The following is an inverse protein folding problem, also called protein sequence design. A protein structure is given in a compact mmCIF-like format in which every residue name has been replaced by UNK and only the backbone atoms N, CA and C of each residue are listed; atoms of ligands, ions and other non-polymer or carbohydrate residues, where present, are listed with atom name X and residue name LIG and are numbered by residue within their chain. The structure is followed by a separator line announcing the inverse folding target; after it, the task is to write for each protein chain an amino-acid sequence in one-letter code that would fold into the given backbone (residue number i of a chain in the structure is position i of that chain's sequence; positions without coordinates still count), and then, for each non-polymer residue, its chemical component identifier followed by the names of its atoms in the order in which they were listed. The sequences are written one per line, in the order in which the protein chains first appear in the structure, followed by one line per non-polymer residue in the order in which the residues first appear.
data_IF_717662937786
#
_entry.id   IF_717662937786
#
_cell.length_a   1.000
_cell.length_b   1.000
_cell.length_c   1.000
_cell.angle_alpha   90.00
_cell.angle_beta   90.00
_cell.angle_gamma   90.00
#
_symmetry.space_group_name_H-M   'P 1'
#
loop_
_entity.id
_entity.type
_entity.pdbx_description
1 polymer ?
#
# COMPACT_ATOMS: atom_id res chain seq x y z
N UNK A 1 -16.12 -10.47 -44.88
CA UNK A 1 -15.06 -10.96 -44.10
C UNK A 1 -14.23 -10.70 -43.24
N UNK A 2 -14.67 -11.57 -42.15
CA UNK A 2 -14.36 -10.79 -40.54
C UNK A 2 -13.43 -12.35 -40.24
N UNK A 3 -12.36 -11.43 -40.12
CA UNK A 3 -11.05 -12.10 -39.36
C UNK A 3 -11.31 -12.14 -38.30
N UNK A 4 -11.47 -13.75 -37.42
CA UNK A 4 -11.14 -13.87 -36.40
C UNK A 4 -9.66 -14.39 -35.66
N UNK A 5 -8.92 -13.50 -35.26
CA UNK A 5 -8.19 -13.62 -34.41
C UNK A 5 -8.62 -14.74 -33.64
N UNK A 6 -8.17 -16.40 -33.60
CA UNK A 6 -8.27 -17.34 -32.79
C UNK A 6 -6.91 -17.05 -32.27
N UNK A 7 -6.50 -16.60 -30.97
CA UNK A 7 -5.44 -16.92 -29.77
C UNK A 7 -5.35 -17.88 -29.90
N UNK A 8 -4.04 -18.39 -29.97
CA UNK A 8 -3.17 -20.12 -29.69
C UNK A 8 -3.86 -21.06 -28.60
N UNK A 9 -3.99 -22.02 -28.39
CA UNK A 9 -4.56 -22.83 -27.00
C UNK A 9 -3.06 -22.20 -26.28
N UNK A 10 -3.29 -22.25 -24.86
CA UNK A 10 -2.18 -22.14 -23.98
C UNK A 10 -1.41 -23.54 -24.33
N UNK A 11 -0.25 -23.55 -24.41
CA UNK A 11 1.32 -24.68 -24.29
C UNK A 11 0.21 -25.51 -23.00
N UNK A 12 0.69 -27.01 -23.38
CA UNK A 12 0.53 -27.66 -22.26
C UNK A 12 1.53 -27.03 -21.29
N UNK A 13 0.81 -27.93 -20.14
CA UNK A 13 1.47 -27.12 -18.34
C UNK A 13 3.26 -28.34 -18.69
N UNK A 14 4.13 -27.38 -19.49
CA UNK A 14 5.05 -28.38 -18.63
C UNK A 14 5.42 -28.80 -17.53
N UNK A 15 6.55 -29.33 -17.30
CA UNK A 15 6.88 -29.95 -15.53
C UNK A 15 7.09 -28.92 -15.05
N UNK A 16 7.35 -27.41 -15.12
CA UNK A 16 7.02 -26.32 -14.50
C UNK A 16 6.19 -25.49 -15.39
N UNK A 17 4.74 -25.25 -14.69
CA UNK A 17 3.97 -24.59 -15.42
C UNK A 17 3.73 -23.01 -14.72
N UNK A 18 4.54 -22.24 -15.31
CA UNK A 18 4.14 -20.94 -14.93
C UNK A 18 4.19 -19.59 -16.05
N UNK A 19 3.59 -18.52 -16.05
CA UNK A 19 3.62 -17.25 -17.41
C UNK A 19 4.20 -16.09 -16.30
N UNK A 20 4.29 -15.28 -17.44
CA UNK A 20 4.91 -13.69 -16.87
C UNK A 20 4.05 -12.94 -17.75
N UNK A 21 2.44 -12.45 -17.63
CA UNK A 21 1.89 -11.64 -18.47
C UNK A 21 2.48 -10.49 -18.10
N UNK A 22 3.03 -9.31 -18.85
CA UNK A 22 3.24 -7.60 -18.90
C UNK A 22 2.15 -7.22 -19.20
N UNK A 23 2.45 -6.44 -18.47
CA UNK A 23 1.18 -4.60 -18.56
C UNK A 23 -0.40 -5.47 -17.85
N UNK A 24 -0.28 -5.78 -17.50
CA UNK A 24 -1.01 -6.76 -16.89
C UNK A 24 -2.19 -5.49 -15.70
N UNK A 25 -1.66 -5.02 -15.05
CA UNK A 25 -2.05 -4.03 -14.50
C UNK A 25 -1.61 -2.40 -15.06
N UNK A 26 -2.49 -1.64 -14.98
CA UNK A 26 -2.04 0.02 -15.37
C UNK A 26 -0.95 0.47 -14.70
N UNK A 27 -0.41 1.55 -14.95
CA UNK A 27 0.82 2.47 -14.55
C UNK A 27 -0.01 3.21 -13.41
N UNK A 28 -1.73 3.65 -13.40
CA UNK A 28 -2.30 4.52 -12.70
C UNK A 28 -2.43 3.27 -10.77
N UNK A 29 -3.15 1.90 -11.39
CA UNK A 29 -3.34 1.30 -10.64
C UNK A 29 -1.97 0.95 -9.72
N UNK A 30 -0.62 0.88 -10.26
CA UNK A 30 0.54 0.78 -9.37
C UNK A 30 1.13 1.38 -9.06
N UNK A 31 0.68 2.88 -9.30
CA UNK A 31 0.67 4.19 -8.25
C UNK A 31 0.07 4.25 -6.90
N UNK A 32 -1.38 3.90 -7.03
CA UNK A 32 -2.33 3.57 -6.16
C UNK A 32 -2.25 2.48 -5.26
N UNK A 33 -1.55 1.48 -5.74
CA UNK A 33 -1.52 0.42 -5.01
C UNK A 33 0.12 0.79 -4.37
N UNK A 34 1.08 1.47 -4.62
CA UNK A 34 2.34 2.09 -4.32
C UNK A 34 2.21 3.38 -3.36
N UNK A 35 0.93 3.93 -3.67
CA UNK A 35 0.83 4.53 -2.03
C UNK A 35 -0.21 4.13 -1.18
N UNK A 36 -1.07 3.32 -1.06
CA UNK A 36 -1.35 2.77 0.07
C UNK A 36 -0.29 1.86 0.81
N UNK A 37 0.51 1.16 0.13
CA UNK A 37 1.55 0.00 0.69
C UNK A 37 2.54 1.56 1.72
N UNK A 38 2.89 2.65 1.03
CA UNK A 38 4.22 3.66 1.22
C UNK A 38 3.67 4.45 2.71
N UNK A 39 1.87 4.20 2.87
CA UNK A 39 1.42 4.80 3.46
C UNK A 39 0.74 3.66 5.18
N UNK A 40 0.33 2.89 4.62
CA UNK A 40 -0.11 1.52 5.28
C UNK A 40 0.95 0.96 5.87
N UNK A 41 2.03 0.64 5.50
CA UNK A 41 3.25 -0.43 5.45
C UNK A 41 3.59 -0.35 7.00
N UNK A 42 3.91 -1.49 7.46
CA UNK A 42 4.44 -1.61 8.80
C UNK A 42 5.57 -3.01 8.22
N UNK A 43 6.51 -2.77 9.44
CA UNK A 43 7.52 -3.94 9.72
C UNK A 43 7.07 -5.46 9.48
N UNK A 44 7.79 -6.23 8.20
CA UNK A 44 7.66 -7.50 7.70
C UNK A 44 7.67 -8.17 8.93
N UNK A 45 7.61 -9.73 8.93
CA UNK A 45 8.02 -10.61 9.17
C UNK A 45 9.52 -10.74 9.42
N UNK A 46 9.99 -10.79 7.92
CA UNK A 46 11.30 -10.97 7.12
C UNK A 46 12.17 -9.87 7.89
N UNK A 47 13.61 -9.50 7.91
CA UNK A 47 14.49 -8.18 8.15
C UNK A 47 14.33 -7.89 6.47
N UNK A 48 14.63 -6.50 6.65
CA UNK A 48 14.18 -5.37 5.77
C UNK A 48 13.45 -5.66 4.91
N UNK A 49 11.67 -6.35 5.46
CA UNK A 49 10.92 -6.20 4.27
C UNK A 49 9.60 -5.35 4.95
N UNK A 50 8.98 -4.48 4.18
CA UNK A 50 7.80 -3.95 4.80
C UNK A 50 6.59 -4.43 4.05
N UNK A 51 5.64 -4.45 4.53
CA UNK A 51 4.28 -5.18 4.34
C UNK A 51 2.81 -4.68 4.98
N UNK A 52 2.30 -4.52 3.74
CA UNK A 52 0.67 -4.17 4.25
C UNK A 52 -0.14 -5.39 3.86
N UNK A 53 -1.06 -6.29 4.88
CA UNK A 53 -1.82 -7.28 4.25
C UNK A 53 -3.35 -6.48 4.58
N UNK A 54 -4.14 -6.75 3.75
CA UNK A 54 -5.70 -6.32 4.02
C UNK A 54 -6.56 -6.03 5.37
N UNK A 55 -5.81 -7.46 6.35
CA UNK A 55 -6.53 -6.95 7.45
C UNK A 55 -5.97 -5.87 8.15
N UNK A 56 -4.34 -5.74 7.88
CA UNK A 56 -3.77 -4.76 8.56
C UNK A 56 -4.60 -3.14 8.06
N UNK A 57 -5.01 -3.00 7.06
CA UNK A 57 -5.70 -1.97 6.66
C UNK A 57 -6.83 -1.73 6.98
N UNK A 58 -7.92 -3.04 7.42
CA UNK A 58 -8.69 -3.03 8.29
C UNK A 58 -9.08 -2.75 9.26
N UNK A 59 -7.62 -3.03 10.25
CA UNK A 59 -7.73 -2.76 11.31
C UNK A 59 -7.35 -1.17 11.94
N UNK A 60 -6.57 -0.77 11.07
CA UNK A 60 -5.57 0.89 11.04
C UNK A 60 -6.51 1.38 10.61
N UNK A 61 -8.40 1.37 10.84
CA UNK A 61 -9.12 2.54 10.40
C UNK A 61 -8.62 2.77 9.01
N UNK A 62 -8.30 2.13 8.49
CA UNK A 62 -7.69 2.53 6.59
C UNK A 62 -8.25 1.12 5.77
N UNK A 63 -9.83 0.52 6.17
CA UNK A 63 -10.38 -0.32 5.71
C UNK A 63 -11.04 0.15 4.17
N UNK A 64 -10.96 1.47 3.83
CA UNK A 64 -11.84 2.12 2.44
C UNK A 64 -10.98 1.90 1.38
N UNK A 65 -9.23 1.86 1.95
CA UNK A 65 -8.52 1.47 1.03
C UNK A 65 -8.06 0.04 0.49
N UNK A 66 -8.91 -0.75 0.50
CA UNK A 66 -8.95 -1.84 0.18
C UNK A 66 -9.75 -1.98 -1.43
N UNK A 67 -10.70 -1.24 -1.19
CA UNK A 67 -11.31 -1.09 -2.57
C UNK A 67 -10.32 -0.97 -4.15
N UNK A 68 -9.01 -0.12 -4.24
CA UNK A 68 -8.24 -0.42 -5.34
C UNK A 68 -7.91 -1.89 -5.35
N UNK A 69 -7.92 -2.81 -4.58
CA UNK A 69 -7.94 -4.17 -4.81
C UNK A 69 -8.50 -5.01 -5.22
N UNK A 70 -9.73 -4.87 -4.97
CA UNK A 70 -11.16 -5.58 -5.67
C UNK A 70 -10.47 -6.06 -6.65
N UNK A 71 -10.92 -5.32 -7.92
CA UNK A 71 -10.73 -5.33 -9.21
C UNK A 71 -9.63 -6.36 -9.67
N UNK A 72 -8.47 -5.81 -9.31
CA UNK A 72 -6.48 -6.73 -8.94
C UNK A 72 -6.99 -8.30 -8.75
N UNK A 73 -7.87 -8.47 -7.20
CA UNK A 73 -8.02 -9.51 -6.95
C UNK A 73 -8.71 -10.49 -8.03
N UNK A 74 -9.75 -9.99 -8.27
CA UNK A 74 -10.89 -10.52 -9.46
C UNK A 74 -9.89 -11.22 -10.79
N UNK A 75 -9.39 -10.05 -11.19
CA UNK A 75 -8.88 -10.25 -12.63
C UNK A 75 -7.62 -11.49 -12.47
N UNK A 76 -6.92 -11.08 -11.37
CA UNK A 76 -5.30 -12.25 -11.30
C UNK A 76 -6.21 -13.37 -10.59
N UNK A 77 -7.05 -13.86 -9.91
CA UNK A 77 -8.07 -15.16 -10.00
C UNK A 77 -8.26 -15.22 -11.45
N UNK A 78 -9.21 -14.67 -11.85
CA UNK A 78 -9.42 -15.35 -13.62
C UNK A 78 -8.11 -15.48 -14.14
N UNK A 79 -7.28 -14.60 -14.31
CA UNK A 79 -5.54 -15.20 -14.52
C UNK A 79 -5.11 -16.37 -14.71
N UNK A 80 -5.36 -16.68 -13.20
CA UNK A 80 -4.68 -18.12 -12.50
C UNK A 80 -5.70 -19.04 -12.98
N UNK A 81 -7.02 -18.66 -12.59
CA UNK A 81 -7.80 -20.53 -13.52
C UNK A 81 -7.75 -20.17 -15.11
N UNK A 82 -7.28 -19.35 -15.67
CA UNK A 82 -7.44 -19.78 -17.00
C UNK A 82 -6.19 -20.32 -17.38
N UNK A 83 -5.20 -19.68 -16.68
CA UNK A 83 -3.64 -20.37 -17.20
C UNK A 83 -3.56 -21.84 -16.84
N UNK A 84 -4.01 -22.47 -15.61
CA UNK A 84 -3.82 -23.40 -15.07
C UNK A 84 -5.55 -24.29 -15.70
N UNK A 85 -6.43 -24.76 -16.22
CA UNK A 85 -7.39 -24.56 -16.43
C UNK A 85 -8.36 -24.92 -15.42
N UNK A 86 -8.77 -23.72 -14.22
CA UNK A 86 -9.28 -24.38 -13.29
C UNK A 86 -10.43 -23.42 -13.22
N UNK A 87 -11.19 -22.92 -13.80
CA UNK A 87 -12.21 -21.68 -13.35
C UNK A 87 -12.97 -22.93 -12.11
N UNK A 88 -13.24 -21.39 -12.07
CA UNK A 88 -14.44 -20.94 -10.74
C UNK A 88 -13.66 -22.32 -9.36
N UNK A 89 -12.69 -23.16 -8.95
CA UNK A 89 -11.73 -23.79 -8.14
C UNK A 89 -10.72 -23.09 -7.47
N UNK A 90 -11.04 -21.48 -7.57
CA UNK A 90 -9.79 -20.81 -6.76
C UNK A 90 -10.24 -20.20 -5.64
N UNK A 91 -10.36 -20.63 -4.62
CA UNK A 91 -10.10 -19.06 -3.19
C UNK A 91 -8.70 -18.11 -2.99
N UNK A 92 -8.98 -16.89 -2.56
CA UNK A 92 -7.87 -16.23 -2.58
C UNK A 92 -7.60 -16.45 -0.93
N UNK A 93 -5.93 -17.25 -0.49
CA UNK A 93 -5.71 -17.59 0.95
C UNK A 93 -5.51 -16.25 1.28
N UNK A 94 -4.55 -15.53 0.66
CA UNK A 94 -4.20 -14.09 1.09
C UNK A 94 -3.36 -12.96 0.18
N UNK A 95 -3.80 -12.03 0.49
CA UNK A 95 -3.27 -10.60 -0.34
C UNK A 95 -2.74 -9.86 0.61
N UNK A 96 -1.22 -9.34 -0.34
CA UNK A 96 -0.47 -8.25 0.44
C UNK A 96 0.56 -7.41 -0.28
N UNK A 97 0.68 -6.39 0.13
CA UNK A 97 2.02 -5.48 -0.71
C UNK A 97 2.63 -5.76 -0.03
N UNK A 98 3.98 -6.16 -0.95
CA UNK A 98 5.55 -6.62 0.18
C UNK A 98 6.36 -5.11 -0.63
N UNK A 99 7.57 -4.81 0.40
CA UNK A 99 8.35 -4.29 -0.15
C UNK A 99 9.87 -4.85 0.57
N UNK A 100 10.47 -4.96 -0.66
CA UNK A 100 11.66 -5.61 -0.22
C UNK A 100 12.57 -4.37 -0.30
N UNK A 101 13.11 -4.08 0.71
CA UNK A 101 14.00 -2.98 1.05
C UNK A 101 15.74 -4.00 0.72
N UNK A 102 16.73 -2.38 0.54
CA UNK A 102 18.16 -3.07 0.55
C UNK A 102 18.44 -3.98 1.72
N UNK A 103 19.20 -5.06 1.32
CA UNK A 103 19.28 -6.20 2.09
C UNK A 103 18.49 -7.35 2.22
N UNK A 104 16.92 -7.10 1.57
CA UNK A 104 16.16 -7.98 2.10
C UNK A 104 16.47 -9.43 0.77
N UNK A 105 16.29 -10.30 1.35
CA UNK A 105 16.24 -11.54 0.17
C UNK A 105 15.82 -12.99 0.79
N UNK A 106 15.49 -14.12 -0.31
CA UNK A 106 14.94 -15.28 0.14
C UNK A 106 15.48 -16.49 -0.42
N UNK A 107 15.94 -17.29 0.17
CA UNK A 107 16.60 -18.56 -0.55
C UNK A 107 15.80 -19.24 -1.18
N UNK A 108 16.56 -19.97 -1.72
CA UNK A 108 15.31 -21.23 -2.27
C UNK A 108 14.30 -22.21 -1.63
N UNK A 109 12.94 -21.93 -1.91
CA UNK A 109 11.91 -22.06 -1.57
C UNK A 109 10.73 -22.78 -2.40
N UNK A 110 9.57 -23.68 -2.19
CA UNK A 110 8.23 -22.99 -2.79
C UNK A 110 7.50 -22.66 -1.67
N UNK A 111 6.50 -22.47 -2.42
CA UNK A 111 5.55 -21.77 -1.59
C UNK A 111 4.45 -22.40 -0.79
N UNK A 112 4.78 -23.77 -0.67
CA UNK A 112 3.99 -24.70 0.16
C UNK A 112 4.66 -25.28 0.81
N UNK A 113 6.33 -24.84 1.24
CA UNK A 113 7.32 -25.78 1.74
C UNK A 113 7.01 -26.29 3.54
N UNK A 114 5.83 -25.52 3.79
CA UNK A 114 5.84 -25.70 5.31
C UNK A 114 4.53 -25.73 6.02
N UNK A 115 3.64 -26.89 6.25
CA UNK A 115 3.02 -27.89 6.92
C UNK A 115 1.51 -26.53 6.78
N UNK A 116 1.85 -25.57 7.47
CA UNK A 116 0.66 -24.41 7.45
C UNK A 116 0.64 -23.86 6.29
N UNK A 117 1.40 -23.95 5.33
CA UNK A 117 1.36 -23.31 4.24
C UNK A 117 1.06 -24.43 2.78
N UNK A 118 0.76 -25.44 3.28
CA UNK A 118 0.54 -27.15 2.12
C UNK A 118 -0.56 -26.83 1.29
N UNK A 119 -1.59 -25.68 1.74
CA UNK A 119 -2.54 -25.71 0.98
C UNK A 119 -2.90 -25.03 -0.10
N UNK A 120 -1.57 -24.02 -0.68
CA UNK A 120 -1.38 -22.91 -1.52
C UNK A 120 -1.36 -24.16 -2.75
N UNK A 121 -1.76 -23.77 -3.90
CA UNK A 121 -1.80 -24.31 -4.77
C UNK A 121 -1.30 -23.88 -6.03
N UNK A 122 -1.43 -22.05 -6.10
CA UNK A 122 -1.35 -21.41 -7.04
C UNK A 122 -0.45 -19.93 -6.25
N UNK A 123 0.35 -19.27 -6.99
CA UNK A 123 0.94 -17.75 -6.41
C UNK A 123 0.98 -16.79 -7.98
N UNK A 124 0.48 -15.55 -7.31
CA UNK A 124 0.34 -14.51 -8.59
C UNK A 124 1.20 -13.65 -7.83
N UNK A 125 2.66 -13.30 -8.89
CA UNK A 125 3.21 -11.64 -8.04
C UNK A 125 3.28 -10.53 -9.02
N UNK A 126 2.54 -9.31 -8.66
CA UNK A 126 2.28 -8.30 -9.32
C UNK A 126 3.46 -6.90 -9.36
N UNK A 127 3.89 -6.88 -10.29
CA UNK A 127 5.34 -6.03 -9.65
C UNK A 127 4.64 -4.25 -9.95
N UNK A 128 4.75 -3.46 -8.73
CA UNK A 128 4.06 -2.49 -9.31
C UNK A 128 5.34 -1.02 -8.94
N UNK A 129 7.06 -1.53 -9.03
CA UNK A 129 7.84 -0.60 -9.72
C UNK A 129 8.78 -1.20 -10.60
N UNK A 130 9.87 -0.66 -11.09
CA UNK A 130 10.78 -1.18 -11.87
C UNK A 130 11.93 -1.28 -11.73
N UNK A 131 12.45 -2.53 -12.26
CA UNK A 131 13.64 -3.17 -12.40
C UNK A 131 15.01 -2.40 -12.40
N UNK A 132 15.94 -1.58 -12.50
CA UNK A 132 17.43 -1.12 -13.30
C UNK A 132 16.50 0.80 -12.98
N UNK A 133 15.30 0.72 -12.66
CA UNK A 133 15.07 2.69 -12.44
C UNK A 133 14.59 2.64 -10.46
N UNK A 134 13.51 1.90 -10.40
CA UNK A 134 13.33 2.07 -9.07
C UNK A 134 13.98 1.21 -7.72
N UNK A 135 14.56 0.10 -8.18
CA UNK A 135 15.24 -0.93 -7.51
C UNK A 135 16.29 -1.61 -7.79
N UNK A 136 17.19 -2.20 -7.88
CA UNK A 136 18.20 -3.02 -7.85
C UNK A 136 18.69 -4.72 -7.31
N UNK A 137 18.78 -5.24 -8.29
CA UNK A 137 18.74 -6.86 -7.53
C UNK A 137 17.34 -7.41 -6.87
N UNK A 138 16.98 -7.96 -5.89
CA UNK A 138 15.48 -8.60 -6.36
C UNK A 138 14.95 -9.47 -7.11
N UNK A 139 15.87 -10.18 -7.74
CA UNK A 139 15.24 -10.65 -8.69
C UNK A 139 14.51 -12.32 -8.79
N UNK A 140 13.31 -12.52 -9.29
CA UNK A 140 12.92 -13.77 -9.06
C UNK A 140 13.69 -14.85 -9.68
N UNK A 141 14.11 -15.82 -9.27
CA UNK A 141 14.56 -16.68 -10.26
C UNK A 141 13.97 -18.03 -9.83
N UNK A 142 13.91 -18.79 -10.71
CA UNK A 142 13.54 -20.13 -10.75
C UNK A 142 14.61 -21.25 -10.94
N UNK A 143 14.57 -22.35 -10.42
CA UNK A 143 15.16 -23.32 -10.30
C UNK A 143 15.78 -24.47 -11.81
N UNK A 144 14.35 -24.28 -12.35
CA UNK A 144 14.14 -25.13 -13.43
C UNK A 144 13.39 -24.79 -14.43
N UNK A 145 13.59 -25.04 -15.50
CA UNK A 145 12.23 -24.22 -16.84
C UNK A 145 12.56 -22.87 -16.61
N UNK A 146 11.84 -22.89 -17.73
CA UNK A 146 11.17 -21.35 -18.27
C UNK A 146 10.32 -20.37 -18.40
N UNK A 147 10.50 -18.93 -17.76
CA UNK A 147 11.71 -18.40 -17.88
C UNK A 147 12.57 -18.61 -16.21
N UNK A 148 13.42 -19.15 -16.61
CA UNK A 148 14.14 -19.23 -15.64
C UNK A 148 14.66 -17.78 -14.09
N UNK A 149 14.71 -16.72 -14.77
CA UNK A 149 14.34 -15.62 -13.90
C UNK A 149 13.01 -13.86 -14.60
N UNK A 150 13.02 -13.75 -14.02
CA UNK A 150 11.64 -12.42 -14.07
C UNK A 150 12.42 -11.28 -14.12
N UNK A 151 13.01 -10.39 -15.02
CA UNK A 151 13.39 -9.20 -15.07
C UNK A 151 11.88 -8.29 -15.35
N UNK A 152 11.12 -7.55 -14.44
CA UNK A 152 9.88 -7.04 -14.20
C UNK A 152 9.80 -5.79 -14.70
N UNK A 153 9.11 -5.09 -15.03
CA UNK A 153 8.56 -3.87 -15.40
C UNK A 153 7.18 -3.78 -14.52
N UNK A 154 6.78 -2.39 -13.64
CA UNK A 154 5.71 -1.96 -13.31
C UNK A 154 4.54 -2.72 -13.90
N UNK A 155 3.66 -2.95 -13.26
CA UNK A 155 2.20 -3.55 -14.01
C UNK A 155 2.57 -4.97 -14.63
N UNK A 156 4.06 -5.46 -14.76
CA UNK A 156 3.66 -7.09 -14.88
C UNK A 156 3.83 -8.07 -13.92
N UNK A 157 3.11 -9.48 -13.90
CA UNK A 157 2.66 -10.74 -13.06
C UNK A 157 3.39 -11.76 -13.76
N UNK A 158 3.56 -12.23 -13.02
CA UNK A 158 4.40 -13.55 -12.84
C UNK A 158 3.33 -14.31 -11.57
N UNK A 159 2.83 -15.60 -12.53
CA UNK A 159 1.68 -16.69 -11.83
C UNK A 159 2.50 -17.95 -12.30
N UNK A 160 2.61 -18.94 -11.06
CA UNK A 160 3.14 -19.87 -10.97
C UNK A 160 2.60 -21.12 -9.82
N UNK A 161 2.75 -22.36 -9.80
CA UNK A 161 2.76 -23.63 -8.66
C UNK A 161 3.19 -22.90 -7.23
N UNK A 162 2.27 -23.25 -6.90
CA UNK A 162 3.34 -22.79 -5.13
C UNK A 162 4.17 -24.17 -5.19
N UNK A 163 4.37 -24.90 -5.76
CA UNK A 163 4.64 -26.32 -5.53
C UNK A 163 6.46 -26.25 -5.40
N UNK A 164 6.83 -27.48 -5.42
CA UNK A 164 8.32 -28.20 -5.78
C UNK A 164 8.30 -27.93 -7.74
N UNK A 165 7.25 -27.81 -8.15
CA UNK A 165 7.32 -27.38 -9.67
C UNK A 165 7.81 -26.26 -9.98
N UNK A 166 8.20 -25.16 -8.85
CA UNK A 166 8.08 -23.31 -8.95
C UNK A 166 8.90 -23.56 -7.71
N UNK A 167 10.60 -24.03 -7.63
CA UNK A 167 11.39 -24.00 -6.42
C UNK A 167 12.01 -22.64 -7.08
N UNK A 168 12.28 -21.44 -6.24
CA UNK A 168 12.24 -19.86 -6.57
C UNK A 168 13.28 -19.23 -5.28
N UNK A 169 13.43 -18.32 -5.56
CA UNK A 169 14.12 -17.80 -4.79
C UNK A 169 14.01 -16.14 -4.97
N UNK A 170 14.29 -15.42 -4.40
CA UNK A 170 14.52 -13.35 -4.48
C UNK A 170 16.14 -13.18 -3.76
N UNK A 171 16.73 -12.99 -5.26
CA UNK A 171 18.40 -12.07 -4.71
C UNK A 171 17.69 -11.23 -3.84
N UNK A 172 19.38 -10.52 -3.30
CA UNK A 172 19.43 -9.58 -2.31
C UNK A 172 18.99 -8.26 -3.27
N UNK A 173 18.20 -7.53 -3.00
CA UNK A 173 17.46 -6.02 -3.11
C UNK A 173 19.16 -5.38 -2.91
N UNK A 174 19.80 -5.07 -3.95
CA UNK A 174 20.84 -3.91 -3.43
C UNK A 174 20.93 -2.56 -3.15
N UNK A 175 19.94 -2.04 -3.91
CA UNK A 175 19.43 -0.58 -4.11
C UNK A 175 17.99 -0.15 -3.89
N UNK A 176 17.25 0.54 -3.27
CA UNK A 176 16.29 1.25 -3.55
C UNK A 176 15.33 -0.12 -2.73
N UNK A 177 13.73 0.19 -3.14
CA UNK A 177 12.61 -0.75 -2.40
C UNK A 177 11.67 -1.72 -3.82
N UNK A 178 12.14 -2.69 -3.86
CA UNK A 178 10.85 -3.64 -4.95
C UNK A 178 9.78 -4.05 -4.27
N UNK A 179 8.75 -3.26 -4.77
CA UNK A 179 7.23 -3.60 -4.34
C UNK A 179 6.68 -4.37 -5.11
N UNK A 180 5.57 -5.64 -4.76
CA UNK A 180 4.81 -6.42 -5.15
C UNK A 180 3.61 -6.47 -4.43
N UNK A 181 2.53 -6.59 -5.26
CA UNK A 181 1.42 -7.40 -4.76
C UNK A 181 1.86 -8.84 -4.86
N UNK A 182 1.35 -9.35 -3.68
CA UNK A 182 1.42 -10.83 -4.01
C UNK A 182 0.16 -11.44 -3.48
N UNK A 183 -0.25 -12.22 -4.49
CA UNK A 183 -1.72 -13.02 -4.01
C UNK A 183 -1.24 -14.83 -3.89
N UNK A 184 -1.51 -15.50 -2.71
CA UNK A 184 -1.58 -16.97 -3.14
C UNK A 184 -3.18 -17.48 -2.96
N UNK A 185 -3.04 -18.68 -3.34
CA UNK A 185 -4.21 -19.25 -4.09
C UNK A 185 -4.15 -20.47 -3.82
N UNK A 186 -5.58 -21.16 -3.11
CA UNK A 186 -6.33 -22.36 -2.41
C UNK A 186 -7.32 -22.63 -3.26
N UNK A 187 -7.34 -24.17 -3.12
CA UNK A 187 -8.74 -24.96 -3.60
C UNK A 187 -9.40 -25.45 -2.19
N UNK A 188 -8.81 -24.94 -1.02
CA UNK A 188 -9.94 -25.11 0.10
C UNK A 188 -10.23 -24.07 0.65
N UNK A 189 -12.09 -24.26 0.33
CA UNK A 189 -12.25 -22.67 0.86
C UNK A 189 -11.73 -22.52 2.67
N UNK A 190 -11.83 -23.53 3.40
CA UNK A 190 -11.70 -22.87 4.67
C UNK A 190 -10.27 -22.21 4.85
N UNK A 191 -9.56 -22.09 3.96
CA UNK A 191 -8.16 -21.13 4.21
C UNK A 191 -8.60 -19.91 3.19
N UNK A 192 -9.40 -19.50 2.77
CA UNK A 192 -10.74 -17.93 2.19
C UNK A 192 -10.17 -17.18 3.18
N UNK A 193 -9.70 -15.63 2.65
CA UNK A 193 -9.28 -15.06 3.55
C UNK A 193 -10.38 -13.62 3.63
N UNK A 194 -11.04 -13.82 2.49
CA UNK A 194 -12.44 -13.18 2.78
C UNK A 194 -13.69 -12.99 3.49
N UNK A 195 -13.85 -13.89 4.32
CA UNK A 195 -14.86 -14.52 5.31
C UNK A 195 -14.21 -13.60 6.88
N UNK A 196 -12.85 -13.71 6.85
CA UNK A 196 -12.13 -13.47 7.95
C UNK A 196 -12.05 -11.81 7.71
N UNK A 197 -11.76 -11.29 6.34
CA UNK A 197 -11.46 -9.79 6.00
C UNK A 197 -13.25 -9.13 6.56
N UNK A 198 -13.93 -9.66 6.19
CA UNK A 198 -15.47 -9.38 6.25
C UNK A 198 -15.64 -8.97 7.43
N UNK A 199 -15.37 -9.67 8.59
CA UNK A 199 -15.65 -10.33 9.88
C UNK A 199 -15.14 -8.76 10.67
N UNK A 200 -13.68 -8.55 10.27
CA UNK A 200 -13.18 -7.17 10.55
C UNK A 200 -13.42 -6.02 10.04
N UNK A 201 -14.09 -5.93 8.65
CA UNK A 201 -14.69 -4.81 8.31
C UNK A 201 -15.80 -4.48 8.99
N UNK A 202 -17.08 -5.56 9.05
CA UNK A 202 -18.44 -5.63 9.76
C UNK A 202 -18.20 -4.58 11.17
N UNK A 203 -17.06 -4.99 12.02
CA UNK A 203 -16.71 -4.99 13.27
C UNK A 203 -16.64 -3.37 13.41
N UNK A 204 -15.44 -3.11 12.65
CA UNK A 204 -15.04 -1.83 12.58
C UNK A 204 -15.78 -0.35 11.92
N UNK A 205 -17.22 -0.92 10.83
CA UNK A 205 -18.01 -0.06 10.56
C UNK A 205 -18.81 0.33 11.52
N UNK A 206 -19.81 -0.71 12.62
CA UNK A 206 -20.77 -1.46 13.47
C UNK A 206 -20.09 -0.50 14.85
N UNK A 207 -18.63 0.12 15.06
CA UNK A 207 -18.07 0.93 16.04
C UNK A 207 -18.08 2.28 15.65
N UNK A 208 -18.33 3.00 14.29
CA UNK A 208 -18.57 4.29 14.31
C UNK A 208 -20.01 4.78 14.32
N UNK A 209 -20.00 5.30 15.48
CA UNK A 209 -21.25 6.55 15.34
C UNK A 209 -21.44 7.36 14.11
N UNK A 210 -22.81 7.33 14.40
CA UNK A 210 -23.28 8.04 12.50
C UNK A 210 -23.21 9.31 12.51
N UNK A 211 -22.42 9.86 13.06
CA UNK A 211 -22.21 11.30 13.66
C UNK A 211 -20.70 11.88 13.41
N UNK A 212 -19.81 10.81 12.97
CA UNK A 212 -18.23 10.76 12.83
C UNK A 212 -18.14 11.37 11.60
N UNK A 213 -17.96 12.56 11.55
CA UNK A 213 -17.47 13.03 9.92
C UNK A 213 -16.46 12.92 9.41
N UNK A 214 -15.76 11.86 10.26
CA UNK A 214 -13.92 11.36 9.66
C UNK A 214 -13.67 9.97 9.48
N UNK A 215 -14.42 9.45 9.52
CA UNK A 215 -15.00 7.77 9.66
C UNK A 215 -13.34 6.97 8.62
N UNK A 216 -12.83 7.83 8.43
CA UNK A 216 -11.77 7.48 7.10
C UNK A 216 -10.48 7.81 7.88
N UNK A 217 -10.06 8.32 8.64
CA UNK A 217 -8.84 8.81 9.61
C UNK A 217 -8.46 7.65 9.91
N UNK A 218 -7.32 7.14 9.95
CA UNK A 218 -6.59 6.05 10.44
C UNK A 218 -6.25 6.19 11.59
N UNK A 219 -6.25 5.06 12.06
CA UNK A 219 -5.41 5.03 14.12
C UNK A 219 -4.44 3.67 13.79
N UNK A 220 -3.42 4.27 14.06
CA UNK A 220 -2.08 3.65 14.08
C UNK A 220 -2.17 1.99 14.75
N UNK A 221 -1.63 1.22 14.44
CA UNK A 221 -1.20 -0.34 15.19
C UNK A 221 -0.77 -0.18 16.38
N UNK A 222 -0.28 -0.88 16.90
CA UNK A 222 0.90 -0.58 17.78
C UNK A 222 2.71 -0.43 17.32
N UNK A 223 3.03 1.08 18.21
CA UNK A 223 4.28 1.10 17.85
C UNK A 223 5.18 0.32 17.30
N UNK A 224 5.09 -1.11 17.92
CA UNK A 224 6.28 -1.17 17.42
C UNK A 224 6.22 -2.73 16.36
N UNK A 225 4.88 -2.45 15.57
CA UNK A 225 4.52 -2.88 14.14
C UNK A 225 5.61 -2.03 13.12
N UNK A 226 5.94 -0.79 13.54
CA UNK A 226 6.12 0.09 12.83
C UNK A 226 7.58 0.12 13.22
N UNK A 227 8.28 -0.38 14.00
CA UNK A 227 9.56 -0.21 13.87
C UNK A 227 10.47 -0.81 13.21
N UNK A 228 11.05 -0.56 12.37
CA UNK A 228 12.40 -1.58 10.88
C UNK A 228 13.57 -1.23 11.55
N UNK A 229 13.98 -2.54 11.90
CA UNK A 229 15.28 -2.85 12.45
C UNK A 229 16.04 -3.18 11.18
N UNK A 230 17.38 -2.83 11.28
CA UNK A 230 18.51 -3.22 10.18
C UNK A 230 19.84 -3.17 10.50
N UNK A 231 20.42 -4.42 10.36
CA UNK A 231 21.46 -4.85 11.46
C UNK A 231 21.83 -4.07 12.95
N UNK A 232 22.18 -3.84 12.98
CA UNK A 232 22.40 -3.21 14.94
C UNK A 232 21.33 -1.57 15.34
N UNK A 233 20.97 -1.31 14.28
CA UNK A 233 20.11 0.24 14.06
C UNK A 233 18.54 0.20 13.54
N UNK A 234 17.87 0.85 13.66
CA UNK A 234 16.62 1.03 13.30
C UNK A 234 15.99 2.22 13.29
N UNK A 235 14.73 1.92 12.87
CA UNK A 235 14.10 3.57 12.92
C UNK A 235 12.13 3.35 12.98
N UNK A 236 11.39 4.09 12.91
CA UNK A 236 10.47 4.18 13.09
C UNK A 236 9.78 4.22 11.11
N UNK A 237 9.36 3.59 10.79
CA UNK A 237 8.73 3.87 9.31
C UNK A 237 7.98 5.03 8.82
N UNK A 238 7.33 5.39 9.74
CA UNK A 238 6.24 6.41 9.29
C UNK A 238 6.72 7.68 9.38
N UNK A 239 7.94 7.63 10.42
CA UNK A 239 9.31 8.65 10.23
C UNK A 239 9.99 8.94 9.45
N UNK A 240 10.66 7.90 9.22
CA UNK A 240 11.45 7.82 8.38
C UNK A 240 10.95 8.29 6.57
N UNK A 241 9.61 7.49 6.45
CA UNK A 241 8.99 7.93 5.24
C UNK A 241 8.51 9.50 4.92
N UNK A 242 8.27 9.89 6.30
CA UNK A 242 7.49 11.44 6.23
C UNK A 242 8.94 12.04 5.71
N UNK A 243 10.33 11.80 6.28
CA UNK A 243 11.27 12.60 6.57
C UNK A 243 12.24 12.30 5.31
N UNK A 244 11.72 10.92 4.16
CA UNK A 244 12.91 11.06 3.20
C UNK A 244 11.71 11.63 2.06
N UNK A 245 10.69 12.35 2.36
CA UNK A 245 9.75 13.33 1.86
C UNK A 245 10.17 14.87 2.02
N UNK A 246 11.33 14.98 2.63
CA UNK A 246 11.32 16.31 3.67
C UNK A 246 10.66 17.20 4.02
N UNK A 247 9.98 16.68 5.20
CA UNK A 247 8.83 16.55 5.69
C UNK A 247 9.22 16.17 7.57
N UNK A 248 9.27 17.01 8.44
CA UNK A 248 9.17 16.33 9.89
C UNK A 248 7.77 16.55 11.01
N UNK A 249 7.65 16.17 11.98
CA UNK A 249 6.74 15.96 12.30
C UNK A 249 7.17 17.18 13.74
N UNK A 250 5.99 17.77 13.99
CA UNK A 250 5.39 18.88 15.17
C UNK A 250 4.28 18.74 15.87
N UNK A 251 4.90 19.25 17.05
CA UNK A 251 3.63 19.05 18.55
C UNK A 251 2.75 20.03 17.79
N UNK A 252 1.32 19.93 17.86
CA UNK A 252 -0.12 20.33 17.90
C UNK A 252 0.08 21.50 19.08
N UNK A 253 0.67 21.66 19.68
CA UNK A 253 0.98 22.53 21.32
C UNK A 253 1.98 23.66 21.27
N UNK A 254 0.92 24.49 20.63
CA UNK A 254 1.57 25.81 20.10
C UNK A 254 2.43 27.10 21.54
N UNK A 255 2.38 26.25 22.70
CA UNK A 255 3.62 26.47 23.78
C UNK A 255 4.64 26.37 23.92
N UNK A 256 5.39 26.85 24.22
CA UNK A 256 6.71 27.34 23.92
C UNK A 256 7.00 27.27 25.34
N UNK A 257 6.33 26.40 26.14
CA UNK A 257 6.51 26.29 27.50
C UNK A 257 8.17 25.32 28.21
N UNK A 258 9.24 25.89 27.81
CA UNK A 258 10.34 25.64 28.26
C UNK A 258 10.12 25.42 30.02
N UNK A 259 9.82 24.41 30.34
CA UNK A 259 9.30 24.09 31.61
C UNK A 259 8.50 22.43 31.75
N UNK A 260 9.82 21.27 30.89
CA UNK A 260 9.25 19.67 31.42
C UNK A 260 8.59 19.48 30.19
N UNK A 261 8.10 19.14 28.80
CA UNK A 261 7.94 18.05 28.71
C UNK A 261 8.24 16.83 29.92
N UNK A 262 7.48 15.74 30.28
CA UNK A 262 7.23 15.14 31.39
C UNK A 262 8.15 14.41 31.08
N UNK A 263 9.23 13.89 31.77
CA UNK A 263 10.43 13.01 31.08
C UNK A 263 10.25 11.56 30.89
N UNK A 264 9.41 11.19 30.30
CA UNK A 264 8.35 9.97 30.96
C UNK A 264 8.22 9.53 29.65
N UNK A 265 7.29 10.62 28.22
CA UNK A 265 6.89 10.34 27.47
C UNK A 265 7.59 9.69 26.21
N UNK A 266 7.74 8.59 26.19
CA UNK A 266 8.35 7.49 24.55
C UNK A 266 8.03 8.51 23.62
N UNK A 267 9.29 9.04 22.97
CA UNK A 267 9.21 9.94 21.69
C UNK A 267 7.90 9.42 20.66
N UNK A 268 8.10 7.56 20.60
CA UNK A 268 7.37 6.99 20.01
C UNK A 268 6.00 7.02 19.73
N UNK A 269 5.30 7.48 21.25
CA UNK A 269 3.70 7.89 21.63
C UNK A 269 3.40 8.60 21.44
N UNK A 270 4.24 10.00 20.69
CA UNK A 270 3.76 11.13 20.40
C UNK A 270 3.36 10.73 19.27
N UNK A 271 3.81 9.94 18.34
CA UNK A 271 3.38 9.78 17.01
C UNK A 271 1.51 9.45 16.98
N UNK A 272 1.35 9.10 17.45
CA UNK A 272 -0.33 8.34 18.28
C UNK A 272 -1.64 9.72 18.59
N UNK A 273 -0.56 10.86 18.87
CA UNK A 273 -1.26 12.01 19.05
C UNK A 273 -1.03 13.39 18.16
N UNK A 274 -2.39 13.80 18.28
CA UNK A 274 -2.46 15.02 17.38
C UNK A 274 -1.19 15.78 17.04
N UNK A 275 -0.64 15.72 15.91
CA UNK A 275 0.20 16.86 15.29
C UNK A 275 -0.10 16.74 14.12
N UNK A 276 1.61 18.34 13.87
CA UNK A 276 1.78 18.85 12.18
C UNK A 276 3.16 18.43 11.48
N UNK A 277 2.56 18.86 10.42
CA UNK A 277 3.80 18.82 9.56
C UNK A 277 4.46 19.54 9.24
N UNK A 278 5.95 19.95 9.34
CA UNK A 278 6.77 20.74 8.71
C UNK A 278 7.85 20.68 7.62
N UNK A 279 7.97 21.31 6.69
CA UNK A 279 9.06 21.85 6.25
C UNK A 279 10.23 22.79 5.53
N UNK A 280 11.16 22.89 5.84
CA UNK A 280 12.21 24.05 6.58
C UNK A 280 11.67 24.68 7.41
N UNK A 281 11.70 25.49 7.37
CA UNK A 281 11.37 26.84 8.27
C UNK A 281 9.92 27.02 8.63
N UNK A 282 9.12 26.30 7.72
CA UNK A 282 7.79 26.30 7.60
C UNK A 282 6.90 25.34 8.21
N UNK A 283 5.92 25.39 8.78
CA UNK A 283 5.29 24.69 10.03
C UNK A 283 3.42 25.05 9.01
N UNK A 284 3.11 23.56 8.61
CA UNK A 284 1.55 23.65 7.83
C UNK A 284 0.85 23.75 9.55
N UNK A 285 -0.10 24.43 8.94
CA UNK A 285 -1.07 25.09 10.14
C UNK A 285 -2.38 23.78 10.75
N UNK A 286 -2.25 22.86 9.49
CA UNK A 286 -3.41 21.90 10.05
C UNK A 286 -2.83 20.83 10.52
N UNK A 287 -3.72 20.16 11.89
CA UNK A 287 -3.69 19.41 12.76
C UNK A 287 -4.08 18.41 12.26
N UNK A 288 -3.16 17.26 12.14
CA UNK A 288 -3.44 15.55 11.76
C UNK A 288 -3.67 14.90 13.01
N UNK A 289 -4.31 13.93 13.02
CA UNK A 289 -5.46 13.43 13.92
C UNK A 289 -4.21 12.52 14.74
N UNK A 290 -2.80 12.34 13.94
CA UNK A 290 -1.52 10.81 14.50
C UNK A 290 -0.54 11.17 13.06
N UNK A 291 0.48 10.80 13.15
CA UNK A 291 1.21 10.15 12.32
C UNK A 291 1.03 9.66 10.90
N UNK A 292 0.17 8.59 11.16
CA UNK A 292 -0.54 7.73 10.26
C UNK A 292 -1.59 8.32 9.12
N UNK A 293 -2.38 9.45 10.14
CA UNK A 293 -3.19 10.43 8.59
C UNK A 293 -2.21 11.60 8.05
N UNK A 294 -1.02 11.79 8.95
CA UNK A 294 -0.48 13.01 7.96
C UNK A 294 0.43 12.32 7.04
N UNK A 295 1.25 10.81 7.37
CA UNK A 295 2.15 10.40 6.27
C UNK A 295 0.70 9.71 5.39
N UNK A 296 -0.31 9.42 5.15
CA UNK A 296 -1.23 9.07 3.66
C UNK A 296 -1.60 10.59 3.07
N UNK A 297 -1.69 11.45 4.05
CA UNK A 297 -1.53 12.49 3.12
C UNK A 297 0.04 13.16 2.10
N UNK A 298 0.82 13.18 3.03
CA UNK A 298 2.06 12.95 2.21
C UNK A 298 2.36 12.17 1.11
N UNK A 299 1.73 11.18 1.18
CA UNK A 299 2.73 10.09 0.17
C UNK A 299 1.34 10.01 -0.95
N UNK A 300 0.18 10.42 -0.64
CA UNK A 300 -1.01 10.81 -1.48
C UNK A 300 -0.57 12.35 -2.70
N UNK A 301 0.05 13.62 -1.96
CA UNK A 301 0.75 14.60 -2.55
C UNK A 301 1.62 14.24 -3.40
N UNK A 302 2.55 12.76 -2.75
CA UNK A 302 3.83 12.52 -3.74
C UNK A 302 3.05 12.02 -5.05
N UNK A 303 1.88 10.93 -5.18
CA UNK A 303 1.22 10.02 -5.99
C UNK A 303 0.59 11.37 -6.82
N UNK A 304 -0.53 12.06 -6.73
CA UNK A 304 -0.72 13.10 -7.51
C UNK A 304 -0.07 14.21 -7.91
N UNK A 305 1.24 14.66 -7.50
CA UNK A 305 2.08 15.69 -7.70
C UNK A 305 1.82 15.83 -9.19
N UNK A 306 1.99 15.08 -10.26
CA UNK A 306 1.67 15.95 -11.33
C UNK A 306 0.22 16.23 -12.16
N UNK A 307 -0.85 15.50 -11.43
CA UNK A 307 -1.91 16.03 -11.50
C UNK A 307 -2.12 17.77 -11.09
N UNK A 308 -1.37 17.89 -10.06
CA UNK A 308 -1.55 19.35 -9.58
C UNK A 308 -0.53 20.01 -9.94
N UNK A 309 0.26 19.82 -10.49
CA UNK A 309 0.91 20.62 -11.48
C UNK A 309 -0.02 21.35 -12.96
N UNK A 310 -0.77 20.08 -13.41
CA UNK A 310 -0.95 20.50 -14.44
C UNK A 310 -2.53 21.28 -13.68
N UNK A 311 -3.07 21.19 -13.25
CA UNK A 311 -4.26 22.12 -12.74
C UNK A 311 -4.31 23.57 -12.67
N UNK A 312 -2.20 24.04 -12.55
CA UNK A 312 -2.06 25.15 -11.83
C UNK A 312 -1.94 25.86 -13.49
N UNK A 313 -1.33 25.06 -14.34
CA UNK A 313 -1.41 25.33 -16.11
C UNK A 313 -2.83 26.28 -16.24
N UNK A 314 -4.23 25.04 -15.80
CA UNK A 314 -5.19 25.45 -16.19
C UNK A 314 -6.06 26.45 -15.42
N UNK A 315 -5.39 26.66 -14.55
CA UNK A 315 -6.34 28.26 -13.05
C UNK A 315 -5.34 29.24 -12.79
N UNK A 316 -4.98 29.37 -13.51
CA UNK A 316 -4.21 31.04 -13.89
C UNK A 316 -5.24 31.90 -14.78
N UNK A 317 -6.21 31.17 -15.59
CA UNK A 317 -7.55 31.64 -15.86
C UNK A 317 -8.02 32.05 -15.05
N UNK A 318 -8.65 31.66 -14.08
CA UNK A 318 -9.67 31.96 -13.07
C UNK A 318 -9.13 31.94 -11.46
N UNK A 319 -9.02 33.68 -10.74
CA UNK A 319 -8.84 34.25 -9.69
C UNK A 319 -9.44 33.16 -8.54
N UNK A 320 -8.64 32.61 -7.48
CA UNK A 320 -8.94 32.77 -6.59
C UNK A 320 -7.70 31.75 -5.38
N UNK A 321 -6.42 32.32 -5.43
CA UNK A 321 -5.53 32.07 -4.36
C UNK A 321 -5.60 31.61 -2.80
N UNK A 322 -6.20 30.08 -2.29
CA UNK A 322 -6.41 29.40 -1.45
C UNK A 322 -4.81 30.13 -1.00
N UNK A 323 -5.61 30.90 0.38
CA UNK A 323 -4.18 31.28 1.04
C UNK A 323 -3.92 29.84 1.90
N UNK A 324 -2.87 29.16 2.10
CA UNK A 324 -2.56 28.57 2.99
C UNK A 324 -1.94 29.17 4.18
N UNK A 325 -2.04 28.72 5.66
CA UNK A 325 -2.15 29.49 6.52
C UNK A 325 -0.90 28.66 7.25
N UNK A 326 0.36 29.26 6.92
CA UNK A 326 1.87 28.27 7.76
C UNK A 326 1.99 29.23 8.45
N UNK A 327 1.94 28.62 9.31
CA UNK A 327 2.94 29.30 10.73
C UNK A 327 4.63 29.23 10.52
N UNK A 328 5.22 30.54 10.37
CA UNK A 328 6.82 30.24 10.36
C UNK A 328 7.23 30.05 11.55
N UNK A 329 8.25 29.39 11.61
CA UNK A 329 9.48 28.84 13.05
C UNK A 329 9.58 29.15 14.26
N UNK A 330 9.09 30.68 14.67
CA UNK A 330 8.66 31.02 16.12
C UNK A 330 7.81 30.43 16.79
N UNK A 331 7.29 29.23 16.74
CA UNK A 331 6.61 28.35 17.51
C UNK A 331 6.24 27.20 17.53
N UNK A 332 6.82 26.57 16.62
CA UNK A 332 6.45 24.90 16.75
C UNK A 332 7.81 24.36 17.24
N UNK A 333 7.68 23.26 18.21
CA UNK A 333 8.92 22.29 18.42
C UNK A 333 8.99 20.74 17.65
N UNK A 334 9.81 20.72 16.68
CA UNK A 334 10.24 19.42 16.05
C UNK A 334 9.80 18.38 17.15
N UNK A 335 9.24 17.05 16.61
CA UNK A 335 9.58 15.99 17.59
C UNK A 335 10.60 15.37 17.71
N UNK A 336 11.59 15.48 18.85
CA UNK A 336 12.67 14.60 18.95
C UNK A 336 12.31 13.20 18.64
N UNK A 337 12.23 12.39 17.23
CA UNK A 337 12.03 11.43 16.90
C UNK A 337 12.80 10.47 16.77
N UNK A 338 13.51 8.60 17.06
CA UNK A 338 13.92 8.02 16.80
C UNK A 338 14.07 7.55 15.62
N UNK A 339 14.66 8.86 14.87
CA UNK A 339 14.90 8.42 12.72
C UNK A 339 16.66 8.54 12.87
N UNK A 340 16.67 7.35 12.17
CA UNK A 340 18.20 7.29 11.84
C UNK A 340 18.24 7.69 10.02
N UNK A 341 18.07 9.01 10.45
CA UNK A 341 17.79 9.67 8.96
C UNK A 341 18.82 8.99 7.72
N UNK A 342 20.07 8.72 7.90
CA UNK A 342 20.91 8.25 7.19
C UNK A 342 20.74 6.96 6.33
N UNK A 343 20.25 5.98 7.24
CA UNK A 343 19.86 4.66 7.06
C UNK A 343 18.42 4.64 6.38
N UNK A 344 17.18 5.40 6.99
CA UNK A 344 16.11 5.67 6.42
C UNK A 344 16.26 6.24 4.78
N UNK A 345 16.91 7.78 4.27
CA UNK A 345 17.79 7.64 2.71
C UNK A 345 17.83 6.66 2.04
N UNK A 346 19.05 5.70 2.75
CA UNK A 346 19.35 3.86 1.97
C UNK A 346 18.12 3.50 1.84
N UNK A 347 17.83 3.04 2.56
CA UNK A 347 16.62 2.10 2.69
C UNK A 347 15.50 2.84 1.97
N UNK A 348 14.74 3.56 2.03
CA UNK A 348 13.35 4.35 1.03
C UNK A 348 13.92 4.63 -0.01
N UNK A 349 15.09 5.31 -0.27
CA UNK A 349 15.04 6.18 -1.40
C UNK A 349 15.64 7.50 -0.71
N UNK A 350 16.59 8.49 -1.55
CA UNK A 350 15.95 10.11 -1.06
C UNK A 350 15.47 11.15 -2.25
N UNK A 351 14.51 11.81 -1.30
CA UNK A 351 13.78 13.10 -2.24
C UNK A 351 14.76 13.72 -2.91
N UNK A 352 14.48 14.19 -4.28
CA UNK A 352 15.09 15.15 -4.97
C UNK A 352 15.23 16.77 -4.19
N UNK A 353 15.97 17.24 -3.70
CA UNK A 353 15.94 18.56 -2.74
C UNK A 353 15.76 19.58 -3.89
N UNK A 354 16.11 19.53 -5.40
CA UNK A 354 15.90 20.00 -6.74
C UNK A 354 14.65 20.54 -6.87
N UNK A 355 13.39 19.95 -6.21
CA UNK A 355 12.15 19.69 -6.57
C UNK A 355 11.51 21.45 -5.51
N UNK A 356 10.49 21.92 -6.64
CA UNK A 356 10.25 23.02 -5.88
C UNK A 356 8.67 22.63 -5.46
N UNK A 357 8.49 22.62 -3.96
CA UNK A 357 7.68 22.74 -3.25
C UNK A 357 6.85 23.59 -2.85
N UNK A 358 5.14 23.71 -2.88
CA UNK A 358 4.63 24.70 -2.70
C UNK A 358 3.33 24.26 -1.57
N UNK A 359 3.51 24.97 -0.19
CA UNK A 359 2.47 24.91 0.11
C UNK A 359 0.87 24.66 -0.28
N UNK A 360 0.62 25.62 -1.14
CA UNK A 360 -0.44 25.51 -1.71
C UNK A 360 -1.18 24.51 -2.34
N UNK A 361 0.15 23.57 -3.31
CA UNK A 361 -0.22 22.45 -3.79
C UNK A 361 -0.35 21.43 -2.67
N UNK A 362 0.10 21.28 -1.57
CA UNK A 362 0.26 20.78 -0.09
C UNK A 362 -1.30 20.27 0.41
N UNK A 363 -1.70 21.66 0.04
CA UNK A 363 -3.04 22.25 0.97
C UNK A 363 -4.18 21.46 0.12
N UNK A 364 -4.14 21.79 -1.54
CA UNK A 364 -5.07 20.92 -2.74
C UNK A 364 -5.12 19.86 -2.37
N UNK A 365 -3.44 19.16 -2.01
CA UNK A 365 -3.76 17.72 -2.32
C UNK A 365 -4.40 16.99 -0.76
N UNK A 366 -4.40 17.60 0.02
CA UNK A 366 -5.35 17.57 1.51
C UNK A 366 -6.59 17.21 1.04
N UNK A 367 -7.36 18.07 0.56
CA UNK A 367 -8.48 18.33 0.32
C UNK A 367 -9.03 17.49 -0.76
N UNK A 368 -7.87 17.03 -1.67
CA UNK A 368 -7.90 15.84 -2.88
C UNK A 368 -8.07 14.41 -2.06
N UNK A 369 -7.08 14.36 -0.73
CA UNK A 369 -7.39 13.46 -0.36
C UNK A 369 -8.51 13.23 0.58
N UNK A 370 -9.00 14.28 1.25
CA UNK A 370 -10.15 13.88 1.76
C UNK A 370 -11.22 13.58 1.22
N UNK A 371 -11.38 14.28 -0.07
CA UNK A 371 -12.63 13.70 -0.92
C UNK A 371 -12.54 12.49 -1.80
N UNK A 372 -11.25 11.87 -2.00
CA UNK A 372 -10.87 10.39 -2.30
C UNK A 372 -11.34 9.24 -0.96
N UNK A 373 -10.73 9.42 0.11
CA UNK A 373 -10.91 9.23 0.97
C UNK A 373 -12.34 8.81 1.29
N UNK A 374 -13.13 9.95 1.62
CA UNK A 374 -14.64 10.08 1.40
C UNK A 374 -15.50 9.07 0.42
N UNK A 375 -14.46 9.23 -0.90
CA UNK A 375 -15.77 8.58 -2.14
C UNK A 375 -15.65 7.15 -1.43
N UNK A 376 -14.30 6.81 -1.29
CA UNK A 376 -13.53 5.27 -0.99
C UNK A 376 -14.87 4.67 0.15
N UNK A 377 -14.52 5.64 1.36
CA UNK A 377 -15.52 4.64 2.20
C UNK A 377 -16.67 4.75 2.19
N UNK A 378 -17.33 5.91 1.61
CA UNK A 378 -19.34 5.79 1.35
C UNK A 378 -19.40 4.41 -0.07
N UNK A 379 -18.23 4.06 -0.87
CA UNK A 379 -18.58 2.99 -1.95
C UNK A 379 -18.13 1.81 -1.11
N UNK A 380 -17.63 1.43 0.03
CA UNK A 380 -17.06 0.26 1.32
C UNK A 380 -18.70 0.32 1.35
N UNK A 381 -18.78 1.06 2.32
CA UNK A 381 -20.15 0.93 2.71
C UNK A 381 -21.42 0.80 2.37
N UNK A 382 -21.50 0.87 0.96
CA UNK A 382 -22.74 0.76 -0.03
C UNK A 382 -22.09 -0.93 -0.45
N UNK A 383 -21.08 -1.21 -0.44
CA UNK A 383 -20.52 -2.94 -1.27
C UNK A 383 -20.66 -3.48 0.03
N UNK A 384 -20.37 -3.27 1.27
CA UNK A 384 -19.94 -3.77 2.75
C UNK A 384 -21.64 -5.04 2.58
N UNK A 385 -22.72 -4.62 2.85
CA UNK A 385 -23.71 -5.53 2.89
C UNK A 385 -24.07 -6.74 1.92
N UNK A 386 -23.57 -6.54 0.48
CA UNK A 386 -23.55 -7.18 -0.61
C UNK A 386 -22.81 -8.16 -0.73
N UNK A 387 -21.08 -7.92 -0.14
CA UNK A 387 -20.20 -8.88 0.48
C UNK A 387 -20.10 -9.57 1.67
N UNK A 388 -20.96 -9.54 2.60
CA UNK A 388 -21.01 -10.01 3.84
C UNK A 388 -22.73 -10.98 3.66
N UNK A 389 -23.58 -10.87 2.23
CA UNK A 389 -24.41 -11.78 2.38
C UNK A 389 -23.73 -12.76 1.19
N UNK A 390 -22.75 -12.62 0.75
CA UNK A 390 -22.52 -13.69 -0.35
C UNK A 390 -21.08 -14.02 0.34
N UNK A 391 -20.49 -13.99 1.19
CA UNK A 391 -19.28 -14.21 1.92
C UNK A 391 -18.20 -14.13 1.56
N UNK A 392 -17.94 -13.01 0.28
CA UNK A 392 -16.67 -12.65 -0.20
C UNK A 392 -16.78 -11.76 -0.78
N UNK A 393 -15.66 -10.98 -1.58
CA UNK A 393 -15.32 -9.63 -2.00
C UNK A 393 -15.34 -9.68 -3.59
N UNK A 394 -16.02 -9.08 -4.29
CA UNK A 394 -16.19 -9.29 -5.37
C UNK A 394 -16.31 -7.83 -5.99
N UNK A 395 -16.16 -7.17 -7.07
CA UNK A 395 -16.85 -6.39 -7.98
C UNK A 395 -18.10 -5.99 -8.13
N UNK A 396 -18.78 -5.11 -7.23
CA UNK A 396 -20.04 -4.73 -7.48
C UNK A 396 -20.36 -3.79 -8.46
N UNK A 397 -21.24 -3.82 -9.43
CA UNK A 397 -21.86 -3.09 -10.26
C UNK A 397 -22.95 -2.37 -9.53
N UNK A 398 -22.59 -1.26 -9.75
CA UNK A 398 -23.80 -0.19 -8.80
C UNK A 398 -24.63 0.37 -9.94
N UNK A 399 -24.85 -0.15 -11.18
CA UNK A 399 -25.67 -0.10 -11.86
C UNK A 399 -26.86 -0.72 -11.59
N UNK A 400 -26.80 -1.86 -10.59
CA UNK A 400 -27.29 -3.02 -10.27
C UNK A 400 -28.19 -2.88 -9.06
N UNK A 401 -27.10 -1.39 -8.20
CA UNK A 401 -27.53 -1.07 -7.19
C UNK A 401 -28.88 -0.40 -7.26
N UNK A 402 -29.06 0.51 -7.93
CA UNK A 402 -29.67 1.21 -8.51
C UNK A 402 -31.63 0.89 -8.61
N UNK A 403 -31.28 -0.32 -8.70
CA UNK A 403 -32.89 -1.45 -8.98
C UNK A 403 -33.52 -2.11 -7.73
N UNK A 404 -32.78 -2.03 -6.79
CA UNK A 404 -32.75 -2.37 -5.23
C UNK A 404 -33.56 -1.42 -4.52
N UNK A 405 -33.83 -0.26 -4.40
CA UNK A 405 -35.06 0.45 -3.85
C UNK A 405 -36.32 -0.54 -2.84
N UNK A 406 -36.40 -0.25 -1.71
CA UNK A 406 -36.72 -1.38 -0.80
C UNK A 406 -38.05 -1.61 -0.74
N UNK A 407 -38.37 -2.81 -0.98
CA UNK A 407 -40.19 -3.10 -0.28
C UNK A 407 -40.37 -2.81 1.35
#
# INVERSE_FOLDING_TARGET
MSSTTFSPPPPSAGDHPRVLLRGFLSRETCKELEFVHRSCGAAGYRPSVVSTSLPHLAATGCGHLLLPFVPVRERLREAVESFFDCHFDLFIEFTGLISWCKGASIGWHSDDNKPYLRQRAFTAVCYLNNHGEDYKGGILQFQDGDPSSIVPVAGDVVIYTADNRNVHCVNEVTEGERLTLTLWFTRDRAYDEDPKLLNFLSRTSLSCEPTEQNSYIPVPASDNMYWFSYDQSGFDIRCARVHVRGFSFYSSSGKSNISVLPAEEDPIELLGKELRLGRGDDVFEKIFSNSLHALLVVQFYCWKKHELATRMEQSVVGSGTVCCPIIHHSKGTELPLPCNHALAQTIFGSYNTEEIFQWNDFALAVAMWEKYSEELKKQLLTFLPYWLSNETIYVVDTSELQRAEPI
#
